data_IF_203396528452
#
_entry.id   IF_203396528452
#
_cell.length_a   1.000
_cell.length_b   1.000
_cell.length_c   1.000
_cell.angle_alpha   90.00
_cell.angle_beta   90.00
_cell.angle_gamma   90.00
#
_symmetry.space_group_name_H-M   'P 1'
#
loop_
_entity.id
_entity.type
_entity.pdbx_description
1 polymer ?
#
# COMPACT_ATOMS: atom_id res chain seq x y z
N UNK A 1 21.13 -41.48 -52.10
CA UNK A 1 21.73 -41.90 -50.64
C UNK A 1 21.72 -40.19 -50.04
N UNK A 2 21.08 -39.85 -49.12
CA UNK A 2 20.58 -38.89 -48.34
C UNK A 2 21.41 -39.20 -47.14
N UNK A 3 21.78 -38.23 -46.70
CA UNK A 3 22.70 -38.53 -45.34
C UNK A 3 21.53 -37.48 -44.05
N UNK A 4 21.16 -38.30 -43.60
CA UNK A 4 20.83 -37.52 -42.09
C UNK A 4 21.61 -37.22 -41.31
N UNK A 5 21.37 -35.69 -40.73
CA UNK A 5 22.12 -35.30 -39.85
C UNK A 5 21.62 -35.32 -38.74
N UNK A 6 22.49 -35.89 -37.50
CA UNK A 6 21.64 -36.02 -36.16
C UNK A 6 22.43 -34.84 -35.49
N UNK A 7 20.92 -33.84 -35.07
CA UNK A 7 20.63 -33.35 -34.07
C UNK A 7 20.92 -33.20 -33.13
N UNK A 8 22.08 -32.80 -32.21
CA UNK A 8 22.20 -33.11 -31.18
C UNK A 8 21.48 -32.45 -30.06
N UNK A 9 20.58 -32.76 -28.97
CA UNK A 9 19.15 -32.28 -27.97
C UNK A 9 20.23 -31.93 -26.96
N UNK A 10 20.84 -30.54 -26.39
CA UNK A 10 20.92 -29.75 -25.18
C UNK A 10 20.26 -30.71 -24.33
N UNK A 11 20.78 -30.92 -23.46
CA UNK A 11 20.01 -31.20 -21.81
C UNK A 11 19.58 -30.35 -21.31
N UNK A 12 18.13 -30.16 -20.98
CA UNK A 12 17.20 -28.90 -20.14
C UNK A 12 17.60 -28.65 -19.02
N UNK A 13 18.31 -27.15 -18.71
CA UNK A 13 18.52 -26.89 -17.82
C UNK A 13 17.63 -26.92 -16.38
N UNK A 14 18.27 -27.73 -15.55
CA UNK A 14 17.31 -27.72 -14.32
C UNK A 14 17.01 -26.66 -13.88
N UNK A 15 15.83 -25.97 -14.17
CA UNK A 15 15.59 -25.14 -13.30
C UNK A 15 15.33 -25.10 -11.78
N UNK A 16 16.47 -24.66 -10.70
CA UNK A 16 17.20 -24.50 -9.62
C UNK A 16 15.25 -23.87 -9.42
N UNK A 17 14.61 -24.77 -8.34
CA UNK A 17 12.99 -24.23 -7.72
C UNK A 17 14.01 -23.72 -6.48
N UNK A 18 14.34 -22.72 -6.37
CA UNK A 18 14.79 -21.71 -4.85
C UNK A 18 13.27 -22.04 -4.27
N UNK A 19 13.11 -22.39 -3.11
CA UNK A 19 11.92 -22.31 -2.14
C UNK A 19 11.43 -21.33 -1.54
N UNK A 20 11.12 -20.58 -1.97
CA UNK A 20 10.12 -19.33 -1.69
C UNK A 20 9.86 -19.96 -0.01
N UNK A 21 10.62 -19.04 0.77
CA UNK A 21 9.69 -19.46 2.04
C UNK A 21 8.39 -19.06 1.90
N UNK A 22 7.83 -19.46 2.07
CA UNK A 22 5.73 -19.61 2.45
C UNK A 22 6.21 -17.74 3.13
N UNK A 23 5.65 -16.39 2.82
CA UNK A 23 5.20 -15.04 3.25
C UNK A 23 4.44 -16.21 4.57
N UNK A 24 4.87 -14.79 5.74
CA UNK A 24 4.63 -15.32 7.13
C UNK A 24 2.87 -14.76 6.63
N UNK A 25 1.78 -15.53 7.27
CA UNK A 25 0.97 -14.88 6.84
C UNK A 25 0.30 -13.70 8.05
N UNK A 26 -0.21 -12.64 6.93
CA UNK A 26 -0.69 -11.78 7.90
C UNK A 26 -1.82 -11.70 8.88
N UNK A 27 -2.38 -12.63 8.64
CA UNK A 27 -3.72 -12.89 9.59
C UNK A 27 -3.78 -13.04 10.73
N UNK A 28 -2.30 -14.23 10.94
CA UNK A 28 -1.66 -14.63 12.24
C UNK A 28 -1.15 -13.59 12.75
N UNK A 29 -0.91 -12.85 12.40
CA UNK A 29 0.36 -11.34 13.27
C UNK A 29 -0.58 -10.84 14.67
N UNK A 30 0.36 -10.99 15.32
CA UNK A 30 0.11 -10.20 16.56
C UNK A 30 -0.37 -8.70 16.98
N UNK A 31 -1.31 -8.17 16.76
CA UNK A 31 -1.04 -6.51 16.95
C UNK A 31 -0.01 -6.14 17.81
N UNK A 32 0.41 -6.44 18.63
CA UNK A 32 1.57 -6.21 19.88
C UNK A 32 2.46 -6.22 19.17
N UNK A 33 2.84 -6.92 18.55
CA UNK A 33 4.38 -7.21 17.62
C UNK A 33 5.11 -6.20 16.94
N UNK A 34 3.74 -5.23 16.51
CA UNK A 34 3.73 -3.80 15.84
C UNK A 34 3.89 -2.97 16.85
N UNK A 35 3.16 -2.90 17.56
CA UNK A 35 3.16 -1.87 18.26
C UNK A 35 4.55 -1.77 19.19
N UNK A 36 5.25 -3.06 19.53
CA UNK A 36 6.74 -2.73 19.88
C UNK A 36 7.38 -2.07 19.74
N UNK A 37 6.97 -1.98 18.39
CA UNK A 37 8.43 -1.14 17.06
C UNK A 37 7.99 0.38 17.10
N UNK A 38 7.05 0.91 18.04
CA UNK A 38 6.13 2.55 17.87
C UNK A 38 7.04 3.24 18.40
N UNK A 39 8.62 2.67 19.40
CA UNK A 39 9.37 4.00 19.61
C UNK A 39 10.72 4.38 18.34
N UNK A 40 9.94 3.50 17.19
CA UNK A 40 11.08 4.53 15.70
C UNK A 40 10.39 5.33 15.09
N UNK A 41 9.44 5.88 15.34
CA UNK A 41 8.88 6.57 15.10
C UNK A 41 9.52 8.23 15.50
N UNK A 42 9.86 7.86 16.92
CA UNK A 42 10.93 9.31 17.45
C UNK A 42 12.26 9.54 17.43
N UNK A 43 12.66 8.13 16.62
CA UNK A 43 14.09 8.00 16.37
C UNK A 43 14.63 8.78 15.26
N UNK A 44 13.80 10.05 14.48
CA UNK A 44 14.70 10.84 13.18
C UNK A 44 13.80 11.45 12.95
N UNK A 45 14.63 12.72 11.86
CA UNK A 45 13.74 13.57 11.19
C UNK A 45 12.84 13.20 10.05
N UNK A 46 11.81 13.09 9.73
CA UNK A 46 11.18 13.08 9.22
C UNK A 46 10.95 14.03 8.10
N UNK A 47 10.62 13.73 6.61
CA UNK A 47 11.66 14.34 5.51
C UNK A 47 10.11 15.50 5.64
N UNK A 48 10.18 16.77 5.78
CA UNK A 48 9.08 17.74 5.55
C UNK A 48 8.30 17.88 4.28
N UNK A 49 9.15 17.72 3.12
CA UNK A 49 8.90 17.91 1.50
C UNK A 49 7.97 16.85 1.41
N UNK A 50 7.66 15.40 1.95
CA UNK A 50 6.46 14.44 2.07
C UNK A 50 5.42 15.00 2.96
N UNK A 51 5.62 15.49 3.84
CA UNK A 51 4.92 15.71 4.31
C UNK A 51 4.03 16.68 4.33
N UNK A 52 4.53 18.11 3.52
CA UNK A 52 3.95 18.74 2.53
C UNK A 52 2.74 18.67 1.55
N UNK A 53 3.32 18.00 0.68
CA UNK A 53 2.29 17.35 -0.46
C UNK A 53 1.84 16.54 0.08
N UNK A 54 1.71 15.79 1.11
CA UNK A 54 0.14 14.31 1.42
C UNK A 54 -0.36 15.71 2.04
N UNK A 55 -0.65 16.57 2.93
CA UNK A 55 -1.40 17.20 2.89
C UNK A 55 -2.33 17.98 2.06
N UNK A 56 -1.56 18.81 1.18
CA UNK A 56 -2.31 19.13 -0.09
C UNK A 56 -2.89 17.82 -1.03
N UNK A 57 -2.55 16.68 -0.78
CA UNK A 57 -3.24 15.55 -1.17
C UNK A 57 -4.85 15.12 -0.71
N UNK A 58 -4.50 15.02 0.73
CA UNK A 58 -5.84 14.77 1.44
C UNK A 58 -6.72 16.16 1.08
N UNK A 59 -6.42 17.32 1.39
CA UNK A 59 -7.35 18.91 0.98
C UNK A 59 -7.93 18.61 -0.62
N UNK A 60 -7.29 17.97 -1.10
CA UNK A 60 -7.79 17.80 -2.93
C UNK A 60 -9.13 16.69 -2.85
N UNK A 61 -9.14 16.08 -2.07
CA UNK A 61 -10.42 15.39 -1.68
C UNK A 61 -11.51 16.10 -1.02
N UNK A 62 -10.91 16.61 0.19
CA UNK A 62 -11.81 17.14 1.35
C UNK A 62 -12.64 18.46 0.32
N UNK A 63 -11.96 18.97 -0.62
CA UNK A 63 -12.94 19.99 -1.09
C UNK A 63 -13.38 19.50 -2.34
N UNK A 64 -13.88 17.98 -2.34
CA UNK A 64 -14.81 17.86 -3.68
C UNK A 64 -15.87 17.10 -3.18
N UNK A 65 -17.12 17.66 -3.87
CA UNK A 65 -18.59 17.35 -3.24
C UNK A 65 -18.95 16.12 -4.03
N UNK A 66 -18.08 16.22 -5.23
CA UNK A 66 -18.23 14.44 -5.78
C UNK A 66 -16.93 14.18 -6.73
N UNK A 67 -16.51 12.65 -6.90
CA UNK A 67 -15.16 13.15 -7.90
C UNK A 67 -15.63 12.48 -9.09
N UNK A 68 -15.36 13.60 -9.61
CA UNK A 68 -15.03 13.28 -11.42
C UNK A 68 -14.24 12.34 -11.72
N UNK A 69 -14.27 12.39 -13.40
CA UNK A 69 -12.97 11.60 -14.01
C UNK A 69 -11.84 12.16 -14.17
N UNK A 70 -12.18 13.62 -14.34
CA UNK A 70 -11.12 14.55 -14.42
C UNK A 70 -9.81 15.00 -13.05
N UNK A 71 -10.95 14.59 -11.54
CA UNK A 71 -10.23 14.67 -10.35
C UNK A 71 -9.82 13.67 -10.91
N UNK A 72 -10.23 11.58 -10.67
CA UNK A 72 -9.47 10.76 -10.80
C UNK A 72 -7.89 10.88 -11.51
N UNK A 73 -7.89 11.36 -12.54
CA UNK A 73 -6.95 11.54 -13.31
C UNK A 73 -6.11 12.35 -13.19
N UNK A 74 -5.84 13.58 -11.95
CA UNK A 74 -5.50 14.45 -11.20
C UNK A 74 -4.81 13.66 -10.42
N UNK A 75 -5.84 12.67 -9.06
CA UNK A 75 -5.28 12.60 -8.11
C UNK A 75 -4.29 11.13 -8.30
N UNK A 76 -4.69 10.54 -9.61
CA UNK A 76 -3.31 9.26 -9.83
C UNK A 76 -2.51 10.02 -10.00
N UNK A 77 -2.22 11.27 -11.06
CA UNK A 77 -1.03 11.58 -11.11
C UNK A 77 -0.09 12.22 -10.56
N UNK A 78 -1.01 13.06 -9.15
CA UNK A 78 -0.32 13.32 -8.39
C UNK A 78 0.16 12.61 -7.27
N UNK A 79 -0.56 11.02 -6.94
CA UNK A 79 -0.21 9.81 -6.22
C UNK A 79 1.20 9.40 -6.72
N UNK A 80 1.05 8.99 -8.12
CA UNK A 80 2.54 8.59 -9.08
C UNK A 80 4.02 9.77 -8.77
N UNK A 81 3.26 11.11 -8.87
CA UNK A 81 4.53 11.74 -8.76
C UNK A 81 4.91 12.05 -7.15
N UNK A 82 4.26 11.63 -6.03
CA UNK A 82 4.30 11.23 -4.73
C UNK A 82 5.57 10.06 -4.85
N UNK A 83 5.56 9.20 -5.95
CA UNK A 83 6.01 7.93 -6.14
C UNK A 83 7.36 7.79 -7.12
N UNK A 84 8.64 7.48 -7.01
CA UNK A 84 9.30 7.58 -8.33
C UNK A 84 9.33 6.43 -9.23
N UNK A 85 7.62 6.42 -9.57
CA UNK A 85 7.20 5.53 -10.96
C UNK A 85 6.03 6.43 -11.72
N UNK A 86 6.56 5.93 -12.80
CA UNK A 86 5.44 6.53 -14.14
C UNK A 86 4.41 5.85 -14.00
N UNK A 87 3.43 6.95 -14.30
CA UNK A 87 1.46 6.23 -14.16
C UNK A 87 1.76 5.55 -15.99
N UNK A 88 1.20 4.99 -15.84
CA UNK A 88 0.36 4.38 -17.04
C UNK A 88 -1.20 3.68 -17.01
N UNK A 89 -2.22 4.35 -17.13
CA UNK A 89 -3.57 3.93 -17.12
C UNK A 89 -3.52 2.79 -17.98
N UNK A 90 -3.72 1.33 -17.59
CA UNK A 90 -3.91 0.01 -18.37
C UNK A 90 -5.68 -0.33 -18.67
N UNK A 91 -6.55 0.48 -18.21
CA UNK A 91 -7.92 0.52 -18.35
C UNK A 91 -8.24 1.88 -19.29
N UNK A 92 -9.57 1.82 -19.15
CA UNK A 92 -10.35 3.06 -20.23
C UNK A 92 -11.44 3.20 -19.42
N UNK A 93 -12.07 2.64 -18.22
CA UNK A 93 -12.88 2.74 -17.71
C UNK A 93 -13.41 3.66 -16.23
N UNK A 94 -12.88 4.97 -17.04
CA UNK A 94 -12.10 6.06 -16.32
C UNK A 94 -13.84 6.64 -15.12
N UNK A 95 -14.82 6.78 -16.03
CA UNK A 95 -15.92 7.02 -15.57
C UNK A 95 -16.83 5.96 -14.20
N UNK A 96 -16.32 4.63 -14.08
CA UNK A 96 -16.71 3.53 -13.81
C UNK A 96 -15.77 3.85 -12.30
N UNK A 97 -14.23 4.11 -12.62
CA UNK A 97 -13.71 3.90 -11.54
C UNK A 97 -13.54 5.40 -10.72
N UNK A 98 -13.81 6.52 -11.19
CA UNK A 98 -14.41 7.72 -10.65
C UNK A 98 -15.10 7.71 -9.18
N UNK A 99 -16.00 7.05 -9.73
CA UNK A 99 -17.50 6.53 -9.11
C UNK A 99 -16.83 5.58 -7.97
N UNK A 100 -15.97 4.83 -7.90
CA UNK A 100 -15.38 3.89 -6.93
C UNK A 100 -14.51 4.61 -6.04
N UNK A 101 -13.94 5.56 -6.66
CA UNK A 101 -13.09 6.13 -5.90
C UNK A 101 -13.73 7.58 -4.82
N UNK A 102 -15.03 8.02 -5.61
CA UNK A 102 -16.19 8.77 -5.10
C UNK A 102 -16.47 8.21 -3.47
N UNK A 103 -16.89 6.80 -3.91
CA UNK A 103 -17.75 5.80 -2.90
C UNK A 103 -16.50 5.16 -2.01
N UNK A 104 -15.39 5.08 -2.05
CA UNK A 104 -14.37 5.74 -1.10
C UNK A 104 -14.18 5.75 -0.22
N UNK A 105 -14.86 7.41 -0.18
CA UNK A 105 -14.78 8.15 0.21
C UNK A 105 -15.80 8.53 1.63
N UNK A 106 -17.17 7.44 2.04
CA UNK A 106 -17.40 6.96 2.46
C UNK A 106 -16.90 5.72 3.94
N UNK A 107 -17.39 5.36 4.81
CA UNK A 107 -16.87 4.89 6.36
C UNK A 107 -16.84 3.49 5.96
N UNK A 108 -16.99 3.02 4.56
CA UNK A 108 -17.47 1.79 4.37
C UNK A 108 -16.19 1.05 3.38
N UNK A 109 -15.37 0.05 3.40
CA UNK A 109 -14.15 -0.60 2.39
C UNK A 109 -15.41 -0.55 1.09
N UNK A 110 -14.39 -1.09 0.11
CA UNK A 110 -14.66 -0.94 -1.08
C UNK A 110 -14.95 -2.70 -0.96
N UNK A 111 -15.93 -2.93 -1.69
CA UNK A 111 -15.41 -4.67 -2.46
C UNK A 111 -14.10 -4.73 -3.04
N UNK A 112 -13.90 -6.06 -3.26
CA UNK A 112 -12.76 -6.67 -3.94
C UNK A 112 -12.80 -6.43 -5.17
N UNK A 113 -13.72 -6.69 -6.08
CA UNK A 113 -14.01 -6.14 -7.16
C UNK A 113 -13.51 -4.50 -7.69
N UNK A 114 -14.46 -3.82 -7.29
CA UNK A 114 -13.63 -2.08 -6.85
C UNK A 114 -12.50 -2.10 -7.00
N UNK A 115 -12.11 -2.64 -6.45
CA UNK A 115 -10.48 -2.70 -5.39
C UNK A 115 -10.07 -3.10 -6.63
N UNK A 116 -10.25 -3.98 -7.33
CA UNK A 116 -9.52 -4.86 -8.32
C UNK A 116 -9.15 -4.17 -9.74
N UNK A 117 -10.35 -3.46 -10.01
CA UNK A 117 -10.73 -2.47 -10.65
C UNK A 117 -10.07 -0.84 -10.72
N UNK A 118 -9.70 -0.21 -9.62
CA UNK A 118 -9.11 0.64 -9.29
C UNK A 118 -7.88 0.63 -9.98
N UNK A 119 -7.26 -0.67 -8.97
CA UNK A 119 -5.62 -1.55 -9.18
C UNK A 119 -4.96 -1.54 -11.13
N UNK A 120 -6.03 -2.57 -11.86
CA UNK A 120 -6.34 -2.37 -13.18
C UNK A 120 -6.04 -1.29 -13.73
N UNK A 121 -6.92 0.17 -13.41
CA UNK A 121 -6.74 1.20 -14.41
C UNK A 121 -5.46 1.93 -13.77
N UNK A 122 -5.32 1.48 -12.76
CA UNK A 122 -3.51 2.38 -12.57
C UNK A 122 -2.25 1.69 -12.69
N UNK A 123 -1.75 1.27 -13.23
CA UNK A 123 -0.52 0.65 -13.96
C UNK A 123 -0.57 -1.09 -13.33
N UNK A 124 -2.06 -1.56 -12.96
CA UNK A 124 -2.50 -3.02 -12.63
C UNK A 124 -1.64 -2.76 -10.93
N UNK A 125 -1.27 -1.68 -10.38
CA UNK A 125 -0.35 -1.56 -9.03
C UNK A 125 -1.13 -1.77 -7.62
N UNK A 126 -1.16 -2.74 -6.98
CA UNK A 126 -1.82 -2.44 -5.20
C UNK A 126 -1.08 -1.25 -4.74
N UNK A 127 0.07 -1.34 -4.62
CA UNK A 127 0.47 0.03 -4.59
C UNK A 127 0.42 1.29 -4.69
N UNK A 128 0.16 1.42 -5.82
CA UNK A 128 -0.53 3.04 -6.35
C UNK A 128 -2.16 2.96 -5.75
N UNK A 129 -2.74 2.21 -5.93
CA UNK A 129 -4.10 1.85 -5.43
C UNK A 129 -4.07 2.33 -4.19
N UNK A 130 -3.68 1.63 -3.07
CA UNK A 130 -3.77 2.12 -1.37
C UNK A 130 -3.23 3.48 -1.53
N UNK A 131 -2.30 3.81 -2.13
CA UNK A 131 -1.79 5.28 -1.77
C UNK A 131 -3.63 6.41 -2.04
N UNK A 132 -3.81 6.05 -3.38
CA UNK A 132 -4.60 6.78 -4.45
C UNK A 132 -5.77 6.97 -3.09
N UNK A 133 -6.37 5.79 -2.63
CA UNK A 133 -7.10 5.15 -1.55
C UNK A 133 -6.99 5.90 -0.24
N UNK A 134 -5.69 6.05 0.17
CA UNK A 134 -5.33 6.78 1.49
C UNK A 134 -5.83 8.09 1.78
N UNK A 135 -5.28 9.10 -0.04
CA UNK A 135 -5.87 10.26 -0.19
C UNK A 135 -6.76 10.54 -0.12
N UNK A 136 -8.19 9.57 -0.87
CA UNK A 136 -9.27 9.71 -0.88
C UNK A 136 -10.11 9.65 0.77
N UNK A 137 -9.75 8.37 1.52
CA UNK A 137 -10.35 8.20 2.85
C UNK A 137 -8.85 7.75 3.93
N UNK A 138 -8.00 8.51 4.34
CA UNK A 138 -6.73 8.36 5.31
C UNK A 138 -7.38 7.70 6.62
N UNK A 139 -8.86 7.13 6.88
CA UNK A 139 -9.07 6.30 8.16
C UNK A 139 -9.58 4.81 8.08
N UNK A 140 -9.87 4.41 6.92
CA UNK A 140 -10.06 3.45 6.36
C UNK A 140 -9.27 2.47 5.60
N UNK A 141 -8.26 3.39 4.64
CA UNK A 141 -7.05 2.82 3.63
C UNK A 141 -6.10 3.24 4.30
N UNK A 142 -5.51 2.05 4.56
CA UNK A 142 -4.19 2.01 5.06
C UNK A 142 -3.26 2.05 3.30
N UNK A 143 -2.04 3.01 3.89
CA UNK A 143 -0.95 2.67 2.42
C UNK A 143 0.13 1.41 2.54
N UNK A 144 -0.15 0.87 1.52
CA UNK A 144 0.57 -0.59 1.30
C UNK A 144 2.03 0.03 0.69
N UNK A 145 3.03 -0.29 0.77
CA UNK A 145 4.27 -0.57 -0.31
C UNK A 145 5.43 -2.16 0.20
N UNK A 146 6.41 -1.46 -0.54
CA UNK A 146 7.39 -2.99 -0.82
C UNK A 146 8.09 -2.76 0.89
N UNK A 147 8.03 -1.36 1.58
CA UNK A 147 8.60 -1.51 3.04
C UNK A 147 7.78 -2.30 4.10
N UNK A 148 6.58 -1.43 3.73
CA UNK A 148 5.51 -2.20 4.46
C UNK A 148 5.25 -3.91 4.87
N UNK A 149 5.33 -4.09 3.00
CA UNK A 149 5.28 -5.48 2.71
C UNK A 149 6.34 -6.79 3.45
N UNK A 150 7.78 -5.66 2.80
CA UNK A 150 8.84 -6.52 3.42
C UNK A 150 8.98 -6.53 5.65
N UNK A 151 7.99 -5.70 5.79
CA UNK A 151 7.95 -5.24 7.81
C UNK A 151 7.42 -7.04 7.78
N UNK A 152 6.29 -6.81 7.22
CA UNK A 152 5.40 -7.95 7.91
C UNK A 152 5.82 -9.20 7.07
N UNK A 153 5.64 -9.78 6.12
CA UNK A 153 6.09 -10.76 5.23
C UNK A 153 7.97 -11.70 5.02
N UNK A 154 8.63 -10.59 5.78
CA UNK A 154 10.53 -10.86 5.57
C UNK A 154 10.55 -10.33 4.32
N UNK A 155 10.05 -10.34 3.23
CA UNK A 155 10.15 -9.91 1.42
C UNK A 155 9.49 -9.19 1.21
N UNK A 156 10.02 -8.31 0.40
CA UNK A 156 8.93 -7.50 -1.17
C UNK A 156 8.06 -8.51 -1.66
N UNK A 157 8.41 -9.20 -2.25
CA UNK A 157 7.76 -10.55 -3.23
C UNK A 157 5.92 -10.12 -3.36
N UNK A 158 5.84 -10.14 -2.26
CA UNK A 158 4.29 -10.71 -2.24
C UNK A 158 2.94 -9.30 -2.31
N UNK A 159 3.87 -8.11 -2.45
CA UNK A 159 3.38 -6.53 -2.64
C UNK A 159 2.60 -6.55 -3.47
N UNK A 160 2.41 -7.17 -4.66
CA UNK A 160 1.25 -6.74 -5.74
C UNK A 160 0.41 -8.58 -5.39
N UNK A 161 -0.28 -9.35 -4.42
CA UNK A 161 -0.56 -10.01 -4.07
C UNK A 161 -2.05 -9.66 -3.53
N UNK A 162 -3.34 -9.75 -4.18
CA UNK A 162 -4.53 -9.09 -3.76
C UNK A 162 -4.52 -9.53 -2.17
N UNK A 163 -4.65 -10.68 -2.10
CA UNK A 163 -4.96 -11.19 -0.78
C UNK A 163 -4.26 -10.63 0.38
N UNK A 164 -2.43 -10.53 -0.05
CA UNK A 164 -1.83 -10.13 1.20
C UNK A 164 -2.35 -8.71 1.46
N UNK A 165 -2.48 -7.88 0.48
CA UNK A 165 -2.85 -6.68 0.56
C UNK A 165 -4.58 -6.12 1.72
N UNK A 166 -5.31 -7.48 1.19
CA UNK A 166 -6.19 -7.52 1.86
C UNK A 166 -6.56 -7.56 3.24
N UNK A 167 -5.38 -9.31 4.11
CA UNK A 167 -5.11 -9.51 4.94
C UNK A 167 -4.49 -8.22 5.89
N UNK A 168 -3.74 -6.91 4.89
CA UNK A 168 -3.14 -5.94 5.36
C UNK A 168 -3.95 -5.04 5.69
N UNK A 169 -5.02 -4.55 5.21
CA UNK A 169 -5.81 -4.27 5.19
C UNK A 169 -7.27 -4.05 6.81
N UNK A 170 -7.20 -5.49 6.95
CA UNK A 170 -7.84 -5.96 7.78
C UNK A 170 -7.28 -6.45 8.78
N UNK A 171 -5.63 -6.29 9.15
CA UNK A 171 -4.39 -6.34 9.77
C UNK A 171 -4.38 -4.57 10.79
N UNK A 172 -4.72 -3.53 9.65
CA UNK A 172 -4.73 -2.36 10.24
C UNK A 172 -5.66 -1.95 11.17
N UNK A 173 -7.31 -2.56 10.55
CA UNK A 173 -8.37 -2.09 11.14
C UNK A 173 -8.17 -2.74 12.56
N UNK A 174 -8.07 -3.54 12.60
CA UNK A 174 -8.12 -4.46 14.16
C UNK A 174 -6.85 -3.62 14.92
N UNK A 175 -5.72 -3.64 14.50
CA UNK A 175 -4.70 -2.29 15.25
C UNK A 175 -5.22 -1.20 15.45
N UNK A 176 -6.04 -0.56 14.89
CA UNK A 176 -6.50 0.99 15.12
C UNK A 176 -7.22 1.41 16.59
N UNK A 177 -7.96 -0.24 16.92
CA UNK A 177 -8.94 -0.35 17.71
C UNK A 177 -8.08 -0.47 19.00
N UNK A 178 -6.26 -0.43 19.42
CA UNK A 178 -5.92 -0.67 20.64
C UNK A 178 -5.16 0.69 21.15
N UNK A 179 -5.85 1.22 22.64
CA UNK A 179 -5.37 2.14 23.17
C UNK A 179 -4.10 2.72 23.00
N UNK A 180 -3.19 1.43 23.14
CA UNK A 180 -1.42 1.77 23.04
C UNK A 180 -0.63 2.25 21.71
N UNK A 181 -1.98 2.45 20.03
CA UNK A 181 -2.27 3.12 19.90
C UNK A 181 -2.58 4.23 19.58
N UNK A 182 -3.65 4.86 19.88
CA UNK A 182 -4.14 5.89 19.94
C UNK A 182 -3.25 6.45 21.11
N UNK A 183 -2.79 6.21 22.15
CA UNK A 183 -1.41 7.24 22.85
C UNK A 183 -0.15 7.36 22.17
N UNK A 184 -0.06 6.40 20.97
CA UNK A 184 1.40 6.97 20.51
C UNK A 184 1.23 7.48 19.39
N UNK A 185 -0.31 7.30 18.93
CA UNK A 185 -0.44 8.70 17.46
C UNK A 185 -0.66 10.15 18.34
N UNK A 186 -1.41 9.96 19.01
CA UNK A 186 -1.28 11.71 19.90
C UNK A 186 -0.03 12.21 20.29
N UNK A 187 0.71 11.62 20.32
CA UNK A 187 2.24 11.49 20.97
C UNK A 187 2.89 12.19 19.97
N UNK A 188 3.28 10.69 18.84
CA UNK A 188 3.36 11.55 17.86
C UNK A 188 3.03 12.59 16.77
N UNK A 189 1.90 12.51 16.37
CA UNK A 189 1.15 14.12 15.81
C UNK A 189 1.87 15.55 16.70
N UNK A 190 1.89 15.23 18.01
CA UNK A 190 2.26 16.28 18.94
C UNK A 190 3.84 16.45 18.25
N UNK A 191 4.51 15.61 18.35
CA UNK A 191 6.14 15.11 18.27
C UNK A 191 6.24 16.11 16.33
N UNK A 192 5.97 15.34 15.81
CA UNK A 192 5.90 16.05 14.36
C UNK A 192 5.29 17.64 14.03
N UNK A 193 4.34 17.97 14.80
CA UNK A 193 3.51 19.35 14.36
C UNK A 193 2.97 19.03 13.31
N UNK A 194 2.02 17.94 12.90
CA UNK A 194 1.36 17.43 11.99
C UNK A 194 0.43 16.66 12.21
N UNK A 195 -1.02 16.87 11.55
CA UNK A 195 -2.05 16.24 11.77
C UNK A 195 -2.25 15.14 11.06
N UNK A 196 -2.34 13.83 11.34
CA UNK A 196 -2.54 12.46 10.53
C UNK A 196 -3.57 11.53 11.11
N UNK A 197 -3.75 10.68 10.39
CA UNK A 197 -5.16 9.57 10.98
C UNK A 197 -4.01 8.77 12.24
N UNK A 198 -4.62 7.62 12.83
CA UNK A 198 -3.64 6.66 13.34
C UNK A 198 -3.61 5.51 12.44
N UNK A 199 -4.49 5.28 11.59
CA UNK A 199 -3.96 4.48 10.30
C UNK A 199 -2.76 4.83 9.85
N UNK A 200 -2.11 5.70 9.36
CA UNK A 200 -1.20 6.57 9.09
C UNK A 200 0.32 6.25 10.21
N UNK A 201 -0.20 6.71 11.30
CA UNK A 201 0.86 6.51 12.28
C UNK A 201 0.96 5.01 12.20
N UNK A 202 0.33 4.12 12.09
CA UNK A 202 0.46 3.00 12.14
C UNK A 202 1.30 2.20 11.11
N UNK A 203 0.76 2.61 10.19
CA UNK A 203 1.45 2.38 8.94
C UNK A 203 3.40 3.00 8.85
N UNK A 204 3.40 4.28 9.68
CA UNK A 204 4.99 4.59 9.39
C UNK A 204 5.92 3.50 10.50
N UNK A 205 5.05 3.36 11.72
CA UNK A 205 5.93 2.22 12.24
C UNK A 205 6.26 1.00 11.57
N UNK A 206 5.29 0.43 10.60
CA UNK A 206 5.93 -0.63 9.50
C UNK A 206 6.74 -0.37 8.65
N UNK A 207 6.59 0.99 8.10
CA UNK A 207 7.41 1.51 7.19
C UNK A 207 8.96 1.51 7.51
N UNK A 208 9.14 2.38 8.80
CA UNK A 208 9.75 2.84 9.35
C UNK A 208 10.86 1.50 10.01
N UNK A 209 10.04 0.64 10.33
CA UNK A 209 10.90 -0.74 10.94
C UNK A 209 11.05 -1.98 9.62
N UNK A 210 11.15 -1.67 8.49
CA UNK A 210 11.48 -2.61 7.53
C UNK A 210 12.20 -3.62 6.99
N UNK A 211 13.76 -2.27 7.80
CA UNK A 211 15.12 -2.77 7.98
C UNK A 211 15.13 -4.15 8.93
N UNK A 212 14.44 -4.22 10.04
CA UNK A 212 13.82 -5.11 11.13
C UNK A 212 12.16 -6.02 11.09
N UNK A 213 12.21 -6.80 10.12
CA UNK A 213 10.68 -7.19 9.57
C UNK A 213 10.50 -8.25 11.25
N UNK A 214 8.89 -8.39 11.21
CA UNK A 214 8.33 -9.46 11.84
C UNK A 214 9.01 -10.90 11.68
N UNK A 215 9.83 -11.50 12.65
CA UNK A 215 9.97 -12.87 12.63
C UNK A 215 9.06 -14.15 12.79
#
# INVERSE_FOLDING_TARGET
MLTISKTSLRPASKVCVSVIKPAKDIASINPKEILQRREILFKGRQEEKYNLSYREFLRFFENKENITTSDLIIAANFTYGWMPTILDFKARNFAECARILDRSRAEKLLEDEELLRLARLINNSLVGTSKLLHFANPEVYPIWDSRVCKFLTGTTYPVNRFLVFRAYVDLCLRVIEFDELQDTHEKYVQYIGFTMTPIRTLEQVMFLSSDNPLR
#
